data_IF_958302229442
#
_entry.id   IF_958302229442
#
_cell.length_a   1.000
_cell.length_b   1.000
_cell.length_c   1.000
_cell.angle_alpha   90.00
_cell.angle_beta   90.00
_cell.angle_gamma   90.00
#
_symmetry.space_group_name_H-M   'P 1'
#
loop_
_entity.id
_entity.type
_entity.pdbx_description
1 polymer ?
#
# COMPACT_ATOMS: atom_id res chain seq x y z
N UNK A 1 -29.43 -33.35 5.18
CA UNK A 1 -30.15 -34.22 3.65
C UNK A 1 -29.23 -33.46 2.66
N UNK A 2 -28.42 -34.28 1.95
CA UNK A 2 -27.39 -34.04 0.92
C UNK A 2 -28.47 -33.66 -0.45
N UNK A 3 -27.78 -32.78 -1.09
CA UNK A 3 -27.79 -32.41 -2.35
C UNK A 3 -26.75 -30.97 -2.65
N UNK A 4 -25.88 -30.88 -3.51
CA UNK A 4 -25.06 -31.52 -4.81
C UNK A 4 -24.64 -31.07 -6.02
N UNK A 5 -23.61 -29.85 -6.56
CA UNK A 5 -23.63 -29.06 -7.22
C UNK A 5 -21.93 -29.00 -7.40
N UNK A 6 -21.40 -29.66 -8.33
CA UNK A 6 -19.72 -29.68 -8.85
C UNK A 6 -19.46 -28.93 -9.79
N UNK A 7 -18.42 -28.42 -9.64
CA UNK A 7 -17.17 -27.69 -10.68
C UNK A 7 -17.62 -26.32 -11.29
N UNK A 8 -16.43 -25.58 -11.91
CA UNK A 8 -14.80 -25.33 -11.44
C UNK A 8 -14.44 -24.46 -11.14
N UNK A 9 -13.18 -23.79 -11.22
CA UNK A 9 -12.60 -22.51 -11.97
C UNK A 9 -11.93 -21.69 -10.15
N UNK A 10 -10.66 -21.87 -10.13
CA UNK A 10 -9.64 -21.49 -9.22
C UNK A 10 -9.90 -20.02 -9.34
N UNK A 11 -10.44 -19.25 -7.95
CA UNK A 11 -9.67 -17.74 -7.50
C UNK A 11 -10.06 -17.78 -6.18
N UNK A 12 -8.99 -17.53 -5.70
CA UNK A 12 -9.06 -17.67 -3.98
C UNK A 12 -9.60 -16.64 -3.29
N UNK A 13 -10.77 -16.70 -3.23
CA UNK A 13 -11.11 -15.01 -2.34
C UNK A 13 -11.83 -16.25 -1.01
N UNK A 14 -11.52 -16.13 -0.35
CA UNK A 14 -11.85 -16.88 1.33
C UNK A 14 -12.81 -16.21 1.97
N UNK A 15 -13.76 -17.03 2.81
CA UNK A 15 -15.07 -16.35 2.84
C UNK A 15 -15.61 -16.89 4.52
N UNK A 16 -16.16 -16.11 5.56
CA UNK A 16 -17.02 -15.68 6.49
C UNK A 16 -16.17 -15.58 7.40
N UNK A 17 -16.94 -14.78 8.66
CA UNK A 17 -17.98 -14.17 9.36
C UNK A 17 -18.38 -13.07 9.75
N UNK A 18 -19.60 -12.87 10.22
CA UNK A 18 -20.74 -11.95 10.52
C UNK A 18 -20.28 -10.65 10.11
N UNK A 19 -20.85 -9.79 9.36
CA UNK A 19 -21.14 -8.06 8.95
C UNK A 19 -19.60 -7.44 8.58
N UNK A 20 -18.99 -8.45 7.86
CA UNK A 20 -17.51 -8.06 7.36
C UNK A 20 -16.90 -8.41 6.21
N UNK A 21 -17.00 -8.41 5.46
CA UNK A 21 -16.62 -8.91 4.11
C UNK A 21 -14.76 -9.12 4.74
N UNK A 22 -14.05 -10.06 4.27
CA UNK A 22 -12.48 -9.96 5.13
C UNK A 22 -11.78 -9.87 3.26
N UNK A 23 -11.25 -8.85 3.22
CA UNK A 23 -10.41 -8.06 1.91
C UNK A 23 -9.29 -8.84 2.35
N UNK A 24 -8.52 -9.56 1.10
CA UNK A 24 -7.27 -9.77 0.96
C UNK A 24 -7.40 -8.89 -0.42
N UNK A 25 -6.38 -7.96 0.17
CA UNK A 25 -6.11 -7.02 -1.33
C UNK A 25 -4.59 -7.41 -1.53
N UNK A 26 -5.11 -7.94 -2.92
CA UNK A 26 -4.11 -8.17 -3.75
C UNK A 26 -3.83 -6.79 -4.63
N UNK A 27 -2.04 -6.69 -4.20
CA UNK A 27 -1.74 -5.54 -5.44
C UNK A 27 -1.33 -6.08 -6.59
N UNK A 28 -2.01 -6.10 -7.88
CA UNK A 28 -1.03 -5.84 -8.81
C UNK A 28 -0.07 -5.03 -9.31
N UNK A 29 1.02 -5.29 -9.75
CA UNK A 29 2.00 -4.13 -10.08
C UNK A 29 2.16 -4.06 -11.43
N UNK A 30 2.40 -3.04 -12.21
CA UNK A 30 2.77 -2.48 -13.66
C UNK A 30 3.84 -2.61 -14.09
N UNK A 31 4.37 -3.87 -15.24
CA UNK A 31 5.63 -3.30 -15.82
C UNK A 31 5.84 -2.57 -16.42
N UNK A 32 6.99 -2.06 -16.17
CA UNK A 32 7.77 -0.85 -16.95
C UNK A 32 8.60 -1.63 -18.19
N UNK A 33 7.97 -0.81 -19.37
CA UNK A 33 8.76 -0.70 -20.54
C UNK A 33 7.99 -0.10 -21.83
N UNK A 34 9.14 0.89 -22.33
CA UNK A 34 8.61 1.54 -23.44
C UNK A 34 7.54 0.59 -24.32
N UNK A 35 6.14 0.62 -24.50
CA UNK A 35 5.13 0.48 -25.40
C UNK A 35 5.22 1.62 -26.50
N UNK A 36 6.36 1.68 -27.64
CA UNK A 36 5.77 2.60 -29.09
C UNK A 36 4.98 1.59 -29.41
N UNK A 37 3.70 2.39 -29.59
CA UNK A 37 2.34 1.95 -30.22
C UNK A 37 2.49 2.01 -31.49
N UNK A 38 2.85 0.54 -32.04
CA UNK A 38 2.61 0.27 -33.26
C UNK A 38 3.05 -1.16 -33.91
N UNK A 39 3.13 -1.88 -33.31
CA UNK A 39 3.42 -3.53 -33.77
C UNK A 39 2.99 -4.38 -32.56
N UNK A 40 1.74 -4.46 -32.04
CA UNK A 40 1.06 -5.98 -31.85
C UNK A 40 0.01 -6.30 -31.88
N UNK A 41 -0.22 -6.46 -33.34
CA UNK A 41 -1.35 -7.06 -33.81
C UNK A 41 -0.96 -8.10 -35.10
N UNK A 42 -0.55 -9.38 -34.55
CA UNK A 42 -0.70 -10.78 -35.16
C UNK A 42 0.12 -11.47 -34.43
N UNK A 43 -1.37 -12.98 -34.63
CA UNK A 43 -1.49 -14.43 -33.78
C UNK A 43 -0.13 -14.55 -32.54
N UNK A 44 -1.25 -15.07 -31.88
CA UNK A 44 -1.39 -16.62 -32.19
C UNK A 44 -2.41 -17.01 -31.07
N UNK A 45 -3.29 -17.87 -31.69
CA UNK A 45 -4.16 -18.65 -30.92
C UNK A 45 -4.26 -19.99 -30.71
N UNK A 46 -3.69 -20.22 -29.32
CA UNK A 46 -3.08 -21.65 -29.34
C UNK A 46 -3.65 -21.86 -27.50
N UNK A 47 -4.35 -23.19 -27.17
CA UNK A 47 -4.76 -23.66 -25.95
C UNK A 47 -3.11 -23.47 -25.09
N UNK A 48 -3.84 -23.15 -23.82
CA UNK A 48 -3.39 -23.15 -22.58
C UNK A 48 -4.15 -23.89 -21.91
N UNK A 49 -4.04 -24.93 -21.82
CA UNK A 49 -5.30 -25.82 -20.57
C UNK A 49 -4.62 -27.11 -20.89
N UNK A 50 -3.43 -27.38 -20.31
CA UNK A 50 -2.32 -28.47 -19.77
C UNK A 50 -1.37 -28.45 -19.24
N UNK A 51 -1.14 -27.86 -18.15
CA UNK A 51 -0.14 -28.59 -17.51
C UNK A 51 0.46 -28.36 -16.17
N UNK A 52 -0.59 -28.55 -14.84
CA UNK A 52 -0.69 -28.93 -14.19
C UNK A 52 -1.00 -30.17 -13.42
N UNK A 53 -0.24 -31.29 -13.62
CA UNK A 53 0.43 -32.59 -13.35
C UNK A 53 1.58 -33.15 -13.63
N UNK A 54 2.19 -32.91 -13.30
CA UNK A 54 3.34 -33.80 -13.23
C UNK A 54 4.46 -32.75 -12.63
N UNK A 55 5.29 -33.72 -11.37
CA UNK A 55 6.51 -32.63 -10.94
C UNK A 55 8.02 -32.88 -11.96
N UNK A 56 7.92 -31.40 -12.07
CA UNK A 56 9.01 -31.22 -12.86
C UNK A 56 10.18 -30.20 -12.20
N UNK A 57 11.33 -30.18 -11.66
CA UNK A 57 11.87 -29.77 -10.83
C UNK A 57 12.37 -28.22 -11.68
N UNK A 58 11.17 -27.06 -11.38
CA UNK A 58 11.28 -25.79 -12.02
C UNK A 58 12.51 -25.28 -10.40
N UNK A 59 13.03 -24.29 -10.86
CA UNK A 59 13.54 -23.35 -10.07
C UNK A 59 12.62 -22.55 -8.82
N UNK A 60 12.70 -22.82 -7.81
CA UNK A 60 11.81 -22.03 -6.84
C UNK A 60 11.50 -20.61 -7.01
N UNK A 61 10.11 -20.46 -6.80
CA UNK A 61 9.83 -18.96 -7.78
C UNK A 61 11.07 -18.14 -7.03
N UNK A 62 10.66 -16.60 -7.53
CA UNK A 62 12.06 -15.83 -7.24
C UNK A 62 11.10 -14.60 -6.78
N UNK A 63 10.77 -14.72 -6.07
CA UNK A 63 10.11 -13.42 -5.12
C UNK A 63 11.02 -12.32 -4.56
N UNK A 64 12.04 -12.19 -5.16
CA UNK A 64 12.93 -11.08 -4.88
C UNK A 64 12.37 -9.83 -5.71
N UNK A 65 11.47 -9.89 -6.29
CA UNK A 65 10.65 -9.08 -7.10
C UNK A 65 11.44 -8.11 -7.78
N UNK A 66 12.98 -7.92 -8.46
CA UNK A 66 13.75 -6.79 -8.23
C UNK A 66 13.31 -5.74 -9.87
N UNK A 67 12.69 -5.63 -10.14
CA UNK A 67 11.64 -4.17 -10.67
C UNK A 67 11.03 -3.59 -9.79
N UNK A 68 10.91 -3.81 -8.42
CA UNK A 68 10.14 -3.24 -7.75
C UNK A 68 11.11 -2.44 -6.78
N UNK A 69 12.09 -1.53 -7.52
CA UNK A 69 13.14 -0.62 -6.72
C UNK A 69 12.65 1.01 -7.17
N UNK A 70 12.63 2.15 -6.07
CA UNK A 70 12.98 3.35 -6.66
C UNK A 70 14.07 3.25 -8.47
N UNK A 71 13.37 3.88 -8.97
CA UNK A 71 13.55 4.02 -10.87
C UNK A 71 13.90 5.22 -10.71
N UNK A 72 14.04 6.46 -9.50
CA UNK A 72 14.72 7.64 -9.61
C UNK A 72 15.99 7.63 -9.21
N UNK A 73 17.07 8.52 -9.59
CA UNK A 73 18.50 8.52 -9.29
C UNK A 73 18.79 8.10 -7.80
N UNK A 74 19.70 7.93 -6.94
CA UNK A 74 20.57 8.10 -5.96
C UNK A 74 20.51 9.67 -5.59
N UNK A 75 21.14 10.49 -6.42
CA UNK A 75 21.37 11.48 -6.36
C UNK A 75 20.19 12.72 -6.11
N UNK A 76 18.88 11.88 -7.10
CA UNK A 76 18.03 12.81 -6.28
C UNK A 76 17.09 12.08 -5.21
N UNK A 77 17.04 11.25 -4.82
CA UNK A 77 16.84 10.57 -3.76
C UNK A 77 17.38 11.51 -2.58
N UNK A 78 18.67 11.47 -2.66
CA UNK A 78 19.26 12.19 -1.70
C UNK A 78 18.76 14.11 -1.58
N UNK A 79 18.83 14.48 -3.08
CA UNK A 79 18.35 15.54 -2.59
C UNK A 79 16.88 16.14 -2.05
N UNK A 80 15.70 15.36 -2.22
CA UNK A 80 14.75 14.38 -1.91
C UNK A 80 14.59 14.69 -0.20
N UNK A 81 15.54 14.05 0.48
CA UNK A 81 15.90 13.80 2.07
C UNK A 81 16.53 15.23 2.22
N UNK A 82 17.25 16.12 2.18
CA UNK A 82 17.70 17.28 2.27
C UNK A 82 16.63 18.26 2.19
N UNK A 83 15.95 18.23 1.24
CA UNK A 83 14.50 19.15 1.47
C UNK A 83 13.25 18.68 2.43
N UNK A 84 13.35 17.15 2.78
CA UNK A 84 12.52 17.09 4.12
C UNK A 84 13.24 17.35 5.16
N UNK A 85 14.41 17.36 5.08
CA UNK A 85 15.31 17.53 6.68
C UNK A 85 14.90 19.84 6.46
N UNK A 86 15.08 20.27 5.68
CA UNK A 86 14.70 21.54 5.74
C UNK A 86 13.39 21.83 6.34
N UNK A 87 12.33 20.92 5.66
CA UNK A 87 10.82 21.25 6.11
C UNK A 87 11.21 21.05 7.66
N UNK A 88 11.61 19.77 8.02
CA UNK A 88 11.46 19.20 9.53
C UNK A 88 11.89 20.27 10.58
N UNK A 89 13.40 20.54 10.27
CA UNK A 89 14.06 21.32 11.11
C UNK A 89 14.86 22.15 10.44
N UNK A 90 14.53 23.50 9.82
CA UNK A 90 15.33 24.38 8.87
C UNK A 90 16.50 24.87 9.32
N UNK A 91 16.54 25.41 10.59
CA UNK A 91 17.73 26.01 11.32
C UNK A 91 18.62 25.17 11.52
N UNK A 92 18.58 23.81 11.18
CA UNK A 92 19.50 22.46 12.00
C UNK A 92 20.01 21.73 10.60
N UNK A 93 18.99 22.04 9.47
CA UNK A 93 19.46 20.74 8.50
C UNK A 93 20.79 21.16 7.93
N UNK A 94 21.25 22.55 8.54
CA UNK A 94 23.26 22.16 7.24
C UNK A 94 24.00 21.15 8.57
N UNK A 95 23.64 20.59 9.84
CA UNK A 95 23.99 19.92 10.65
C UNK A 95 24.05 18.71 10.35
N UNK A 96 22.87 18.12 8.97
CA UNK A 96 23.37 17.19 8.80
C UNK A 96 23.96 17.02 6.93
N UNK A 97 24.04 16.07 6.52
CA UNK A 97 24.62 15.32 5.39
C UNK A 97 24.18 13.69 4.95
N UNK A 98 24.06 13.67 3.82
CA UNK A 98 23.67 12.41 2.93
C UNK A 98 24.23 11.62 2.06
N UNK A 99 24.47 10.20 1.93
CA UNK A 99 24.81 9.69 0.96
C UNK A 99 23.70 8.71 0.62
N UNK A 100 23.12 8.42 -0.66
CA UNK A 100 22.69 7.60 -1.00
C UNK A 100 23.00 6.84 -2.32
N UNK A 101 23.15 5.38 -1.95
CA UNK A 101 23.30 4.39 -3.17
C UNK A 101 22.70 2.77 -3.04
N UNK A 102 22.00 2.65 -4.23
CA UNK A 102 21.45 1.47 -4.49
C UNK A 102 22.05 0.18 -4.35
N UNK A 103 23.45 0.41 -3.79
CA UNK A 103 24.52 -0.48 -4.02
C UNK A 103 24.61 -1.06 -2.47
N UNK A 104 23.96 0.09 -1.14
CA UNK A 104 23.56 -1.11 -0.12
C UNK A 104 22.63 -1.35 -0.03
N UNK A 105 21.98 -1.81 -0.96
CA UNK A 105 20.67 -2.81 -1.00
C UNK A 105 21.50 -4.51 -0.71
N UNK A 106 21.06 -5.03 -0.01
CA UNK A 106 21.25 -7.03 -0.28
C UNK A 106 20.37 -7.71 -1.11
N UNK A 107 21.11 -8.80 -1.64
CA UNK A 107 20.58 -9.43 -2.93
C UNK A 107 18.77 -9.49 -2.21
N UNK A 108 18.54 -9.38 -1.47
CA UNK A 108 16.62 -9.44 -0.64
C UNK A 108 16.04 -8.12 -1.06
N UNK A 109 16.83 -7.00 -1.24
CA UNK A 109 16.54 -5.60 -1.77
C UNK A 109 15.67 -5.22 -0.14
N UNK A 110 16.40 -5.44 1.02
CA UNK A 110 16.28 -5.09 2.42
C UNK A 110 17.17 -3.44 2.30
N UNK A 111 16.56 -2.48 2.75
CA UNK A 111 17.45 -1.21 3.13
C UNK A 111 18.31 -1.13 4.40
N UNK A 112 18.92 -0.15 4.14
CA UNK A 112 20.25 0.02 4.94
C UNK A 112 20.60 1.05 5.50
N UNK A 113 20.86 1.81 6.36
CA UNK A 113 21.25 2.92 6.63
C UNK A 113 22.67 2.40 7.69
N UNK A 114 23.30 3.70 7.78
CA UNK A 114 24.54 3.94 9.09
C UNK A 114 24.45 5.72 9.11
N UNK A 115 24.42 5.60 10.36
CA UNK A 115 24.40 7.32 11.38
C UNK A 115 25.87 7.26 11.86
N UNK A 116 26.01 8.30 11.41
CA UNK A 116 27.48 8.72 12.11
C UNK A 116 27.67 9.89 12.69
N UNK A 117 27.33 10.16 13.49
CA UNK A 117 27.38 11.66 14.35
C UNK A 117 28.49 12.34 15.05
N UNK A 118 29.46 13.04 14.58
CA UNK A 118 30.43 13.67 15.69
C UNK A 118 30.41 14.84 15.88
N UNK A 119 30.63 15.64 16.71
CA UNK A 119 31.31 17.21 16.54
C UNK A 119 30.51 17.97 16.11
N UNK A 120 28.91 17.45 16.39
CA UNK A 120 27.81 18.64 16.38
C UNK A 120 27.31 18.42 15.06
N UNK A 121 27.94 17.40 13.57
CA UNK A 121 27.16 17.23 12.17
C UNK A 121 27.07 15.88 12.94
N UNK A 122 26.15 15.43 11.56
CA UNK A 122 25.51 14.43 11.41
C UNK A 122 25.28 14.10 9.99
N UNK A 123 26.03 12.22 9.55
CA UNK A 123 26.20 12.13 7.98
C UNK A 123 25.38 10.42 8.29
N UNK A 124 24.77 10.58 7.36
CA UNK A 124 23.81 9.34 6.72
C UNK A 124 24.00 8.48 5.45
N UNK A 125 24.58 7.49 5.68
CA UNK A 125 25.08 6.65 4.48
C UNK A 125 23.82 5.79 4.73
N UNK A 126 22.88 5.52 2.80
CA UNK A 126 21.57 4.61 3.06
C UNK A 126 21.35 4.27 1.79
N UNK A 127 20.44 2.82 1.68
CA UNK A 127 20.20 2.29 0.18
C UNK A 127 19.25 3.06 -0.72
N UNK A 128 18.21 3.85 0.22
CA UNK A 128 17.36 4.51 -0.12
C UNK A 128 17.06 5.90 0.26
N UNK A 129 16.38 7.01 0.13
CA UNK A 129 15.45 7.96 0.29
C UNK A 129 15.15 8.09 1.22
N UNK A 130 14.19 6.88 1.76
CA UNK A 130 13.30 5.82 2.03
C UNK A 130 14.54 5.50 3.83
N UNK A 131 15.35 5.11 3.23
CA UNK A 131 16.14 4.66 4.14
C UNK A 131 17.22 5.27 4.34
N UNK A 132 17.56 6.76 4.00
CA UNK A 132 18.09 8.02 4.52
C UNK A 132 17.11 8.46 6.02
N UNK A 133 15.84 8.58 5.17
CA UNK A 133 15.38 9.52 6.02
C UNK A 133 14.72 8.82 7.45
N UNK A 134 14.84 7.64 7.27
CA UNK A 134 14.60 6.54 8.28
C UNK A 134 16.20 6.60 8.92
N UNK A 135 16.94 6.81 8.73
CA UNK A 135 18.35 6.91 9.79
C UNK A 135 18.18 8.18 10.16
N UNK A 136 17.55 9.49 9.51
CA UNK A 136 17.11 10.31 10.32
C UNK A 136 16.85 10.43 11.18
N UNK A 137 15.24 9.90 11.26
CA UNK A 137 14.36 9.75 12.56
C UNK A 137 14.71 8.87 13.52
N UNK A 138 15.61 7.76 13.47
CA UNK A 138 16.84 6.44 14.14
C UNK A 138 17.30 7.72 14.97
N UNK A 139 18.39 8.84 14.59
CA UNK A 139 19.20 9.67 15.62
C UNK A 139 18.33 10.49 15.90
N UNK A 140 17.17 11.04 15.11
CA UNK A 140 16.02 12.06 15.98
C UNK A 140 15.69 11.38 17.20
N UNK A 141 14.93 9.90 17.40
CA UNK A 141 14.58 9.65 18.13
C UNK A 141 15.96 9.03 19.23
N UNK A 142 16.71 8.70 18.87
CA UNK A 142 17.89 7.07 20.04
C UNK A 142 19.01 8.51 20.51
N UNK A 143 19.35 9.34 19.59
CA UNK A 143 20.41 10.37 19.58
C UNK A 143 20.12 12.22 20.28
N UNK A 144 18.64 11.90 20.16
CA UNK A 144 18.53 13.33 20.64
C UNK A 144 17.44 13.55 21.44
N UNK A 145 16.17 12.44 21.47
CA UNK A 145 15.42 12.28 22.20
C UNK A 145 14.27 13.19 21.91
N UNK A 146 13.68 13.11 20.28
CA UNK A 146 13.18 13.56 19.77
C UNK A 146 12.53 12.66 19.40
N UNK A 147 10.80 13.07 19.01
CA UNK A 147 10.17 12.40 18.71
C UNK A 147 8.96 13.02 17.33
N UNK A 148 8.37 12.29 16.12
CA UNK A 148 7.59 12.97 15.18
C UNK A 148 6.52 12.46 15.22
N UNK A 149 5.11 12.81 14.93
CA UNK A 149 3.97 12.20 15.21
C UNK A 149 2.51 12.66 13.83
N UNK A 150 1.55 12.38 13.97
CA UNK A 150 0.79 13.05 13.44
C UNK A 150 -0.14 14.63 14.04
N UNK A 151 0.20 14.59 15.28
CA UNK A 151 -0.27 15.91 16.03
C UNK A 151 0.38 16.50 15.86
N UNK A 152 1.90 16.02 16.50
CA UNK A 152 2.60 17.15 17.60
C UNK A 152 4.35 16.55 17.20
N UNK A 153 5.19 17.50 17.13
CA UNK A 153 6.62 17.13 16.97
C UNK A 153 6.92 17.43 17.99
N UNK A 154 8.05 16.78 18.91
CA UNK A 154 9.23 17.35 19.84
C UNK A 154 10.26 17.28 18.86
N UNK A 155 10.73 18.24 18.49
CA UNK A 155 12.06 18.61 18.07
C UNK A 155 13.18 19.45 18.24
N UNK A 156 13.28 19.88 19.49
CA UNK A 156 13.86 20.19 20.61
C UNK A 156 15.53 19.69 20.97
N UNK A 157 16.22 19.74 19.79
CA UNK A 157 17.07 19.18 19.55
C UNK A 157 18.65 19.85 20.41
N UNK A 158 19.14 18.77 20.70
CA UNK A 158 20.65 19.62 21.86
C UNK A 158 21.56 20.00 21.14
N UNK A 159 22.12 21.24 21.39
CA UNK A 159 23.25 22.17 20.62
C UNK A 159 24.65 22.16 22.15
N UNK A 160 25.92 21.04 21.28
CA UNK A 160 25.51 20.84 20.51
C UNK A 160 24.93 19.29 19.98
N UNK A 161 24.43 18.76 18.72
CA UNK A 161 24.15 17.81 18.17
C UNK A 161 24.98 16.71 18.96
N UNK A 162 24.27 15.53 19.85
CA UNK A 162 25.06 14.55 20.35
C UNK A 162 25.73 13.39 19.55
N UNK A 163 26.79 12.89 19.80
CA UNK A 163 27.79 11.84 19.10
C UNK A 163 27.07 10.16 19.22
N UNK A 164 26.53 9.96 18.11
CA UNK A 164 26.17 8.81 17.56
C UNK A 164 26.60 7.85 17.05
N UNK A 165 26.56 6.81 16.81
CA UNK A 165 27.04 5.83 15.74
C UNK A 165 25.50 4.61 15.62
N UNK A 166 25.24 4.48 14.58
CA UNK A 166 24.45 3.03 14.35
C UNK A 166 24.13 3.21 12.81
N UNK A 167 24.51 1.28 12.58
CA UNK A 167 23.74 0.47 11.48
C UNK A 167 23.08 0.01 11.55
N UNK A 168 22.11 -0.02 10.65
CA UNK A 168 20.55 -0.95 10.61
C UNK A 168 19.61 -1.21 9.42
N UNK A 169 19.54 -2.39 9.23
CA UNK A 169 19.07 -3.58 8.11
C UNK A 169 17.93 -3.93 8.79
N UNK A 170 16.98 -3.45 7.76
CA UNK A 170 15.32 -3.67 8.06
C UNK A 170 15.83 -5.34 7.68
N UNK A 171 14.11 -5.76 8.69
CA UNK A 171 14.35 -7.28 8.41
C UNK A 171 13.58 -7.80 7.22
N UNK A 172 12.72 -6.95 7.00
CA UNK A 172 12.11 -7.28 5.46
C UNK A 172 12.36 -6.44 4.22
N UNK A 173 11.97 -6.47 3.03
CA UNK A 173 11.77 -5.56 2.04
C UNK A 173 11.02 -4.67 1.88
N UNK A 174 9.60 -5.38 2.11
CA UNK A 174 8.72 -3.88 2.58
C UNK A 174 8.01 -3.43 4.00
N UNK A 175 8.21 -1.93 3.62
CA UNK A 175 7.55 -1.78 4.99
C UNK A 175 6.21 -0.79 4.44
N UNK A 176 5.11 -1.36 4.77
CA UNK A 176 3.37 -1.20 3.64
C UNK A 176 2.80 -0.46 4.81
N UNK A 177 1.64 1.24 3.92
CA UNK A 177 1.23 1.87 4.76
C UNK A 177 -0.07 1.78 4.35
N UNK A 178 -0.82 2.27 4.66
CA UNK A 178 -2.37 2.74 4.70
C UNK A 178 -3.34 1.40 4.28
N UNK A 179 -4.75 1.34 4.60
CA UNK A 179 -6.18 0.78 3.60
C UNK A 179 -6.39 1.79 2.74
N UNK A 180 -7.60 1.03 2.24
CA UNK A 180 -8.28 1.88 1.73
C UNK A 180 -8.84 2.75 1.83
N UNK A 181 -9.86 2.34 3.18
CA UNK A 181 -11.07 3.41 3.91
C UNK A 181 -9.85 3.90 4.56
N UNK A 182 -8.80 4.62 4.67
CA UNK A 182 -7.76 5.35 5.04
C UNK A 182 -8.06 6.79 4.35
N UNK A 183 -8.60 6.72 2.88
CA UNK A 183 -8.95 7.70 1.94
C UNK A 183 -10.04 8.27 1.79
N UNK A 184 -10.99 8.08 2.66
CA UNK A 184 -12.73 8.17 3.16
C UNK A 184 -12.23 8.62 4.50
N UNK A 185 -11.92 8.07 5.38
CA UNK A 185 -11.90 8.14 7.00
C UNK A 185 -10.94 9.60 7.37
N UNK A 186 -9.83 9.56 6.14
CA UNK A 186 -8.70 10.19 7.00
C UNK A 186 -8.31 11.92 5.79
N UNK A 187 -8.03 11.02 5.23
CA UNK A 187 -7.37 11.66 3.93
C UNK A 187 -8.24 12.09 2.66
N UNK A 188 -9.97 12.09 2.74
CA UNK A 188 -10.41 12.84 1.72
C UNK A 188 -10.03 13.98 1.46
N UNK A 189 -10.45 14.93 2.10
CA UNK A 189 -10.17 16.80 2.73
C UNK A 189 -8.82 17.14 2.72
N UNK A 190 -7.47 16.60 2.08
CA UNK A 190 -6.44 16.84 2.54
C UNK A 190 -5.90 17.34 1.10
N UNK A 191 -5.17 18.91 1.65
CA UNK A 191 -4.63 19.81 0.06
C UNK A 191 -3.58 18.94 0.49
N UNK A 192 -2.37 19.51 -0.92
CA UNK A 192 -1.15 19.65 -0.77
C UNK A 192 -0.09 19.27 0.39
N UNK A 193 -0.12 20.37 0.99
CA UNK A 193 0.60 20.25 2.28
C UNK A 193 0.44 19.23 3.06
N UNK A 194 -0.57 18.76 3.64
CA UNK A 194 -0.66 18.06 4.61
C UNK A 194 -0.58 16.51 4.04
N UNK A 195 -0.43 16.25 2.60
CA UNK A 195 0.25 15.10 2.09
C UNK A 195 1.47 14.93 1.68
N UNK A 196 2.21 15.93 1.72
CA UNK A 196 3.56 16.16 1.49
C UNK A 196 4.56 15.60 3.39
N UNK A 197 3.38 16.33 4.46
CA UNK A 197 3.64 15.64 5.80
C UNK A 197 3.38 14.42 5.58
N UNK A 198 2.84 14.18 5.41
CA UNK A 198 2.22 12.47 5.52
C UNK A 198 3.41 11.58 4.72
N UNK A 199 3.64 11.91 3.75
CA UNK A 199 4.78 11.46 3.04
C UNK A 199 6.22 11.88 3.51
N UNK A 200 6.25 12.70 4.05
CA UNK A 200 7.72 13.12 5.13
C UNK A 200 7.82 12.34 6.42
N UNK A 201 6.58 12.00 7.16
CA UNK A 201 6.53 11.05 8.20
C UNK A 201 6.54 8.93 7.30
N UNK A 202 6.01 8.91 6.58
CA UNK A 202 6.03 7.43 5.50
C UNK A 202 7.58 7.69 5.73
N UNK A 203 8.25 8.45 5.08
CA UNK A 203 9.87 7.89 4.95
C UNK A 203 10.58 8.30 6.06
N UNK A 204 10.23 9.10 6.96
CA UNK A 204 10.66 9.05 8.50
C UNK A 204 10.72 7.83 9.06
N UNK A 205 9.30 6.86 8.80
CA UNK A 205 9.11 5.93 9.26
C UNK A 205 9.86 4.60 8.85
N UNK A 206 10.76 4.51 7.75
CA UNK A 206 10.98 3.47 6.88
C UNK A 206 9.74 3.22 5.96
N UNK A 207 8.41 3.84 5.41
CA UNK A 207 7.40 3.44 4.63
C UNK A 207 8.00 3.40 3.33
N UNK A 208 8.13 2.19 2.46
CA UNK A 208 8.74 1.95 1.13
C UNK A 208 7.89 1.76 0.21
N UNK A 209 6.57 1.35 0.79
CA UNK A 209 5.44 0.73 -0.13
C UNK A 209 3.66 1.37 0.66
N UNK A 210 3.08 1.82 -0.45
CA UNK A 210 2.18 2.62 0.35
C UNK A 210 1.10 2.76 -1.10
N UNK A 211 -0.26 2.70 -0.26
CA UNK A 211 -1.39 3.19 -1.63
C UNK A 211 -1.12 4.56 -1.87
N UNK A 212 -1.85 4.73 -3.50
CA UNK A 212 -1.42 5.79 -3.94
C UNK A 212 -3.25 5.61 -5.06
N UNK A 213 -4.09 6.00 -4.30
CA UNK A 213 -5.43 6.05 -5.03
C UNK A 213 -6.05 7.51 -5.50
N UNK A 214 -5.64 8.81 -4.82
CA UNK A 214 -5.80 9.59 -4.91
C UNK A 214 -6.21 9.70 -6.69
N UNK A 215 -7.58 10.49 -7.24
CA UNK A 215 -7.68 10.80 -8.83
C UNK A 215 -7.87 9.56 -9.41
N UNK A 216 -8.15 7.97 -9.09
CA UNK A 216 -8.53 7.08 -9.61
C UNK A 216 -9.82 6.93 -10.32
N UNK A 217 -10.47 7.91 -10.30
CA UNK A 217 -12.16 8.26 -10.68
C UNK A 217 -12.24 9.07 -12.01
N UNK A 218 -11.16 9.84 -12.27
CA UNK A 218 -10.91 10.47 -13.54
C UNK A 218 -10.19 9.21 -14.59
N UNK A 219 -9.68 8.27 -13.84
CA UNK A 219 -9.03 7.20 -14.89
C UNK A 219 -10.34 5.99 -15.21
N UNK A 220 -11.02 6.11 -14.26
CA UNK A 220 -11.84 5.37 -14.56
C UNK A 220 -13.59 5.88 -15.16
N UNK A 221 -13.53 7.01 -15.37
CA UNK A 221 -14.09 7.79 -16.38
C UNK A 221 -13.66 7.98 -17.57
N UNK A 222 -12.34 7.91 -17.61
CA UNK A 222 -11.84 7.76 -19.43
C UNK A 222 -12.05 6.28 -19.55
N UNK A 223 -11.91 5.47 -18.94
CA UNK A 223 -11.63 4.39 -19.37
C UNK A 223 -13.22 3.71 -20.41
N UNK A 224 -14.67 3.99 -18.93
CA UNK A 224 -15.85 3.59 -18.90
C UNK A 224 -16.34 4.46 -20.45
N UNK A 225 -15.85 5.60 -20.61
CA UNK A 225 -16.28 6.37 -21.53
C UNK A 225 -15.66 6.41 -22.91
N UNK A 226 -14.38 5.54 -22.72
CA UNK A 226 -14.04 4.95 -24.24
C UNK A 226 -13.97 3.54 -24.34
N UNK A 227 -14.85 2.92 -23.23
CA UNK A 227 -15.93 1.41 -24.06
C UNK A 227 -17.33 1.64 -24.35
N UNK A 228 -17.82 2.81 -24.50
CA UNK A 228 -18.97 3.06 -24.93
C UNK A 228 -20.03 3.65 -23.94
N UNK A 229 -19.78 3.89 -22.31
CA UNK A 229 -20.61 4.48 -21.62
C UNK A 229 -20.87 5.87 -21.94
N UNK A 230 -21.82 6.61 -21.66
CA UNK A 230 -22.00 8.29 -21.41
C UNK A 230 -21.35 8.61 -20.11
N UNK A 231 -20.79 10.01 -20.08
CA UNK A 231 -20.22 10.54 -19.00
C UNK A 231 -21.10 10.52 -17.72
N UNK A 232 -22.46 10.83 -18.16
CA UNK A 232 -23.17 11.34 -17.36
C UNK A 232 -23.74 9.84 -16.10
N UNK A 233 -23.48 9.09 -17.04
CA UNK A 233 -23.75 7.44 -16.63
C UNK A 233 -22.61 6.86 -15.55
N UNK A 234 -21.35 7.38 -16.01
CA UNK A 234 -20.37 7.33 -15.53
C UNK A 234 -20.01 7.79 -14.29
N UNK A 235 -20.38 9.06 -14.12
CA UNK A 235 -20.36 10.46 -12.75
C UNK A 235 -21.65 9.75 -12.16
N UNK A 236 -22.81 9.22 -12.29
CA UNK A 236 -23.50 8.65 -11.27
C UNK A 236 -23.21 7.20 -10.79
N UNK A 237 -22.39 6.70 -11.19
CA UNK A 237 -21.96 5.15 -11.00
C UNK A 237 -20.84 5.49 -9.13
N UNK A 238 -20.20 6.69 -9.59
CA UNK A 238 -19.50 6.95 -8.33
C UNK A 238 -20.35 7.52 -7.14
N UNK A 239 -19.44 7.37 -5.98
CA UNK A 239 -19.89 8.35 -4.47
C UNK A 239 -19.27 9.44 -4.47
N UNK A 240 -20.23 9.71 -3.70
CA UNK A 240 -19.69 11.51 -2.68
C UNK A 240 -18.24 11.26 -2.38
N UNK A 241 -17.44 12.03 -2.44
CA UNK A 241 -16.03 12.06 -2.27
C UNK A 241 -15.71 11.11 -0.24
N UNK A 242 -16.82 11.17 0.57
CA UNK A 242 -16.33 10.40 1.77
C UNK A 242 -16.26 9.16 1.72
N UNK A 243 -17.12 9.00 0.78
CA UNK A 243 -17.40 7.04 0.79
C UNK A 243 -16.45 6.62 -0.89
N UNK A 244 -15.74 7.23 -1.03
CA UNK A 244 -15.27 6.55 -2.13
C UNK A 244 -14.07 4.97 -1.97
N UNK A 245 -13.64 4.96 -0.97
CA UNK A 245 -13.29 3.98 -0.38
C UNK A 245 -14.05 2.56 -0.56
N UNK A 246 -15.71 2.55 -0.16
CA UNK A 246 -16.73 1.87 -0.61
C UNK A 246 -17.27 1.29 -1.40
N UNK A 247 -16.88 2.38 -2.70
CA UNK A 247 -17.19 2.62 -3.89
C UNK A 247 -16.24 2.32 -4.83
N UNK A 248 -15.06 2.27 -4.26
CA UNK A 248 -13.60 1.15 -5.30
C UNK A 248 -13.73 0.17 -5.07
N UNK A 249 -14.44 -0.49 -3.77
CA UNK A 249 -14.41 -1.87 -3.13
C UNK A 249 -15.97 -2.81 -3.64
N UNK A 250 -16.60 -1.54 -4.60
CA UNK A 250 -18.18 -2.17 -5.33
C UNK A 250 -18.88 -2.44 -4.30
N UNK A 251 -18.96 -1.96 -3.28
CA UNK A 251 -19.94 -1.98 -2.15
C UNK A 251 -21.09 -0.76 -2.10
N UNK A 252 -20.44 0.67 -2.50
CA UNK A 252 -21.15 1.46 -2.98
C UNK A 252 -21.23 2.16 -4.37
N UNK A 253 -22.29 2.64 -5.13
CA UNK A 253 -22.68 3.10 -5.83
C UNK A 253 -23.41 5.03 -5.86
N UNK A 254 -23.33 5.61 -6.38
CA UNK A 254 -24.17 6.92 -7.00
C UNK A 254 -24.23 7.55 -5.25
N UNK A 255 -24.33 7.08 -4.32
CA UNK A 255 -24.62 7.48 -2.90
C UNK A 255 -23.81 8.90 -2.38
N UNK A 256 -24.54 10.02 -2.41
CA UNK A 256 -23.55 11.53 -2.39
C UNK A 256 -22.86 11.93 -2.82
N UNK A 257 -23.42 11.50 -4.33
CA UNK A 257 -22.51 11.90 -5.38
C UNK A 257 -23.35 12.90 -6.84
N UNK A 258 -23.30 13.06 -7.39
CA UNK A 258 -21.95 13.07 -8.30
C UNK A 258 -20.88 13.72 -7.96
N UNK A 259 -19.68 13.18 -8.48
CA UNK A 259 -18.15 14.15 -8.34
C UNK A 259 -18.94 15.49 -9.58
N UNK A 260 -17.92 16.30 -8.81
CA UNK A 260 -18.03 17.38 -9.49
C UNK A 260 -16.29 17.13 -10.71
N UNK A 261 -16.40 17.97 -11.95
CA UNK A 261 -15.20 17.98 -12.21
C UNK A 261 -14.26 18.99 -12.20
N UNK A 262 -14.45 19.58 -10.80
CA UNK A 262 -13.74 20.49 -9.85
C UNK A 262 -12.47 19.53 -9.42
N UNK A 263 -13.67 18.29 -8.37
CA UNK A 263 -13.14 17.22 -7.65
C UNK A 263 -12.07 16.33 -8.38
N UNK A 264 -12.38 16.09 -10.07
CA UNK A 264 -11.19 15.41 -10.76
C UNK A 264 -10.19 16.05 -10.74
N UNK A 265 -10.63 17.23 -11.64
CA UNK A 265 -9.34 17.77 -11.70
C UNK A 265 -7.96 18.22 -10.65
N UNK A 266 -8.71 18.65 -9.13
CA UNK A 266 -7.84 18.62 -7.96
C UNK A 266 -7.37 17.40 -7.60
N UNK A 267 -7.88 16.39 -7.78
CA UNK A 267 -7.59 14.98 -7.25
C UNK A 267 -6.34 14.84 -8.33
N UNK A 268 -6.77 14.68 -9.72
CA UNK A 268 -5.59 14.73 -10.68
C UNK A 268 -4.21 15.68 -10.39
N UNK A 269 -4.15 16.55 -10.29
CA UNK A 269 -3.11 17.77 -9.40
C UNK A 269 -2.49 17.04 -8.66
N UNK A 270 -2.98 16.46 -7.21
CA UNK A 270 -2.78 16.08 -6.23
C UNK A 270 -2.39 14.67 -6.22
N UNK A 271 -2.67 13.85 -7.37
CA UNK A 271 -2.33 13.27 -7.85
C UNK A 271 -1.26 12.77 -8.14
N UNK A 272 -0.95 13.41 -9.11
CA UNK A 272 0.58 14.07 -9.34
C UNK A 272 1.56 14.49 -8.64
N UNK A 273 1.29 15.35 -7.95
CA UNK A 273 2.30 15.78 -6.41
C UNK A 273 2.72 14.51 -5.91
N UNK A 274 1.49 13.66 -4.72
CA UNK A 274 1.80 12.17 -4.29
C UNK A 274 2.67 11.60 -4.86
N UNK A 275 2.16 11.14 -6.32
CA UNK A 275 3.35 10.07 -6.90
C UNK A 275 4.66 10.64 -7.39
N UNK A 276 5.03 11.61 -7.39
CA UNK A 276 5.90 12.40 -7.95
C UNK A 276 6.99 12.61 -6.38
N UNK A 277 6.41 12.73 -4.77
CA UNK A 277 7.06 12.62 -3.89
C UNK A 277 6.75 11.85 -3.47
N UNK A 278 6.13 10.72 -3.78
CA UNK A 278 6.62 9.00 -3.58
C UNK A 278 7.74 8.71 -4.25
N UNK A 279 7.91 8.62 -5.35
CA UNK A 279 9.35 8.51 -6.31
C UNK A 279 10.90 8.95 -5.80
N UNK A 280 10.14 10.25 -5.51
CA UNK A 280 11.66 11.09 -5.01
C UNK A 280 12.04 10.78 -3.68
N UNK A 281 11.02 10.73 -2.66
CA UNK A 281 11.43 9.78 -1.83
C UNK A 281 12.24 8.32 -1.76
N UNK A 282 11.69 7.30 -2.99
CA UNK A 282 11.69 5.93 -3.10
C UNK A 282 11.03 4.64 -2.31
N UNK A 283 9.67 5.53 -2.45
CA UNK A 283 8.33 4.79 -2.04
C UNK A 283 7.91 4.39 -2.92
N UNK A 284 7.60 3.11 -3.16
CA UNK A 284 7.16 2.57 -4.24
C UNK A 284 5.15 2.73 -4.18
N UNK A 285 4.64 3.39 -5.19
CA UNK A 285 3.42 3.60 -5.15
C UNK A 285 2.54 2.33 -5.83
N UNK A 286 1.54 1.79 -4.56
CA UNK A 286 0.25 0.60 -5.19
C UNK A 286 -1.01 1.18 -6.08
N UNK A 287 -0.65 1.15 -6.82
CA UNK A 287 -2.06 1.76 -7.53
C UNK A 287 -3.07 0.79 -8.35
N UNK A 288 -3.89 1.78 -8.23
CA UNK A 288 -5.38 0.80 -8.16
C UNK A 288 -5.52 -0.69 -9.40
N UNK A 289 -5.72 -1.59 -9.17
CA UNK A 289 -6.34 -2.60 -10.88
C UNK A 289 -8.40 -2.75 -10.68
N UNK A 290 -8.36 -3.52 -11.67
CA UNK A 290 -9.80 -3.64 -12.19
C UNK A 290 -9.94 -4.82 -11.51
N UNK A 291 -11.19 -5.04 -10.54
CA UNK A 291 -11.27 -5.52 -9.37
C UNK A 291 -12.71 -6.36 -10.16
N UNK A 292 -13.49 -5.71 -10.98
CA UNK A 292 -14.60 -6.59 -11.72
C UNK A 292 -16.03 -5.93 -11.25
N UNK A 293 -16.02 -4.93 -10.76
CA UNK A 293 -17.17 -4.07 -10.34
C UNK A 293 -17.17 -2.96 -11.65
N UNK A 294 -18.10 -2.90 -12.29
CA UNK A 294 -18.92 -2.03 -13.44
C UNK A 294 -20.21 -1.95 -13.05
N UNK A 295 -20.42 -0.65 -13.84
CA UNK A 295 -21.56 0.59 -13.77
C UNK A 295 -23.07 0.17 -14.15
N UNK A 296 -24.07 0.19 -13.69
CA UNK A 296 -25.25 -1.01 -14.14
C UNK A 296 -25.48 -0.15 -15.40
N UNK A 297 -25.51 0.72 -16.39
CA UNK A 297 -24.82 0.93 -18.19
C UNK A 297 -24.33 0.03 -18.60
N UNK A 298 -23.60 -0.68 -18.10
CA UNK A 298 -22.86 -1.60 -18.66
C UNK A 298 -23.23 -2.56 -19.63
N UNK A 299 -24.41 -3.07 -19.14
CA UNK A 299 -25.15 -4.28 -20.20
C UNK A 299 -26.03 -3.38 -20.86
N UNK A 300 -26.21 -1.97 -21.11
CA UNK A 300 -26.54 -1.24 -22.43
C UNK A 300 -25.55 -1.47 -23.32
N UNK A 301 -24.51 -1.51 -23.02
CA UNK A 301 -23.50 -1.11 -24.18
C UNK A 301 -22.58 -2.63 -24.41
N UNK A 302 -22.88 -3.47 -23.23
CA UNK A 302 -22.48 -5.09 -23.75
C UNK A 302 -23.53 -5.95 -23.52
N UNK A 303 -24.55 -6.13 -23.71
CA UNK A 303 -25.62 -6.64 -23.56
C UNK A 303 -25.61 -8.15 -23.26
N UNK A 304 -24.72 -8.72 -24.27
CA UNK A 304 -24.26 -10.30 -23.76
C UNK A 304 -22.94 -10.81 -23.09
N UNK A 305 -22.60 -9.43 -21.96
CA UNK A 305 -21.07 -10.06 -21.19
C UNK A 305 -22.35 -10.43 -19.63
N UNK A 306 -21.21 -11.72 -19.28
CA UNK A 306 -21.70 -12.44 -18.13
C UNK A 306 -21.74 -11.84 -16.75
N UNK A 307 -22.76 -11.33 -16.36
CA UNK A 307 -22.64 -10.14 -15.04
C UNK A 307 -23.41 -10.98 -14.16
N UNK A 308 -22.82 -10.69 -12.60
CA UNK A 308 -23.67 -10.88 -11.52
C UNK A 308 -24.10 -9.68 -10.77
N UNK A 309 -25.37 -9.23 -10.62
CA UNK A 309 -25.83 -8.89 -9.99
C UNK A 309 -25.38 -9.01 -8.23
N UNK A 310 -24.31 -8.18 -7.37
CA UNK A 310 -24.00 -8.37 -5.95
C UNK A 310 -25.23 -8.47 -5.24
N UNK A 311 -25.22 -8.70 -4.14
CA UNK A 311 -26.32 -9.01 -3.11
C UNK A 311 -26.02 -7.24 -2.66
N UNK A 312 -27.03 -6.60 -1.72
CA UNK A 312 -27.16 -5.56 -0.76
C UNK A 312 -26.13 -5.14 0.03
N UNK A 313 -25.53 -4.40 0.34
CA UNK A 313 -24.48 -4.10 1.58
C UNK A 313 -24.45 -3.37 2.53
N UNK A 314 -24.63 -3.73 3.87
CA UNK A 314 -24.82 -2.95 4.76
C UNK A 314 -26.41 -2.10 5.24
N UNK A 315 -27.20 -2.57 4.66
CA UNK A 315 -28.78 -2.44 4.73
C UNK A 315 -29.07 -1.02 3.51
N UNK A 316 -27.56 -0.58 3.01
CA UNK A 316 -28.06 -0.01 1.41
C UNK A 316 -28.98 -0.89 0.43
N UNK A 317 -30.36 0.30 0.12
CA UNK A 317 -30.68 -0.59 -1.19
C UNK A 317 -29.90 -0.79 -2.37
N UNK A 318 -31.13 -1.39 -3.51
CA UNK A 318 -30.43 -1.92 -4.93
C UNK A 318 -30.29 -0.21 -5.86
N UNK A 319 -30.58 0.70 -4.87
CA UNK A 319 -30.02 2.26 -5.91
C UNK A 319 -28.75 2.41 -5.26
N UNK A 320 -28.35 2.36 -4.07
CA UNK A 320 -27.05 2.90 -3.59
C UNK A 320 -25.81 1.47 -3.09
N UNK A 321 -26.00 0.32 -4.10
CA UNK A 321 -25.54 -0.71 -3.78
C UNK A 321 -25.85 -1.68 -4.57
N UNK A 322 -25.25 -3.09 -4.18
CA UNK A 322 -25.76 -4.04 -5.48
C UNK A 322 -25.08 -4.04 -7.02
N UNK A 323 -23.83 -3.15 -6.77
CA UNK A 323 -22.95 -2.51 -8.61
C UNK A 323 -23.02 -4.42 -9.05
N UNK A 324 -22.53 -4.12 -10.10
CA UNK A 324 -22.77 -5.51 -11.26
C UNK A 324 -20.97 -5.88 -11.15
N UNK A 325 -21.17 -7.42 -11.19
CA UNK A 325 -19.66 -7.72 -11.45
C UNK A 325 -19.79 -8.40 -12.42
N UNK A 326 -18.96 -8.13 -13.39
CA UNK A 326 -18.59 -8.82 -14.75
C UNK A 326 -17.88 -10.07 -13.95
N UNK A 327 -18.19 -11.46 -14.76
CA UNK A 327 -17.35 -12.19 -14.69
C UNK A 327 -15.89 -12.31 -15.10
N UNK A 328 -14.90 -12.89 -14.23
CA UNK A 328 -13.50 -13.00 -14.95
C UNK A 328 -13.41 -13.82 -16.03
N UNK A 329 -13.79 -14.59 -16.80
CA UNK A 329 -13.85 -15.32 -17.76
C UNK A 329 -14.23 -14.88 -19.44
N UNK A 330 -15.01 -13.50 -18.66
CA UNK A 330 -15.87 -12.87 -19.77
C UNK A 330 -14.68 -12.02 -20.23
N UNK A 331 -14.88 -12.23 -21.75
CA UNK A 331 -13.65 -11.54 -22.49
C UNK A 331 -13.48 -9.70 -22.51
N UNK A 332 -14.66 -8.97 -21.72
CA UNK A 332 -14.61 -7.61 -21.57
C UNK A 332 -13.81 -7.85 -20.13
N UNK A 333 -13.55 -8.39 -18.97
CA UNK A 333 -12.95 -8.17 -17.96
C UNK A 333 -11.51 -7.97 -18.41
N UNK A 334 -10.81 -8.90 -19.07
CA UNK A 334 -9.15 -8.68 -19.78
C UNK A 334 -9.32 -7.44 -20.52
N UNK A 335 -10.03 -7.43 -21.22
CA UNK A 335 -10.28 -5.86 -22.10
C UNK A 335 -10.28 -4.28 -21.02
N UNK A 336 -10.98 -4.62 -20.25
CA UNK A 336 -11.10 -3.18 -19.42
C UNK A 336 -9.59 -3.18 -18.28
N UNK A 337 -9.59 -4.62 -18.19
CA UNK A 337 -7.96 -4.97 -17.38
C UNK A 337 -6.78 -4.14 -17.61
N UNK A 338 -6.72 -4.70 -18.99
CA UNK A 338 -5.62 -4.12 -19.67
C UNK A 338 -5.80 -2.86 -20.52
N UNK A 339 -6.83 -1.96 -20.38
CA UNK A 339 -7.20 -0.64 -20.68
C UNK A 339 -6.51 0.30 -19.02
N UNK A 340 -6.94 -0.65 -18.20
CA UNK A 340 -6.74 -0.05 -16.57
C UNK A 340 -5.14 -0.11 -15.90
N UNK A 341 -4.36 -1.20 -16.30
CA UNK A 341 -3.29 -1.72 -15.81
C UNK A 341 -2.66 -3.13 -16.72
N UNK A 342 -1.73 -3.06 -17.06
CA UNK A 342 -0.84 -4.07 -17.74
C UNK A 342 -0.56 -4.96 -16.99
N UNK A 343 0.27 -6.25 -17.34
CA UNK A 343 -0.06 -7.59 -16.99
C UNK A 343 0.95 -7.49 -15.04
N UNK A 344 0.87 -8.22 -14.39
CA UNK A 344 1.47 -7.94 -13.11
C UNK A 344 1.59 -9.66 -11.92
N UNK A 345 2.63 -9.61 -11.45
CA UNK A 345 3.08 -10.27 -10.35
C UNK A 345 1.64 -9.90 -8.86
N UNK A 346 1.16 -10.59 -8.11
CA UNK A 346 0.41 -10.53 -6.63
C UNK A 346 1.32 -10.14 -4.85
N UNK A 347 1.22 -9.49 -4.51
CA UNK A 347 1.47 -9.77 -3.13
C UNK A 347 0.19 -9.46 -2.23
N UNK A 348 0.26 -10.04 -1.35
CA UNK A 348 -1.11 -10.79 -0.34
C UNK A 348 -0.77 -9.66 0.86
N UNK A 349 -1.96 -8.66 1.20
CA UNK A 349 -1.87 -7.55 2.11
C UNK A 349 -2.58 -8.62 3.59
N UNK A 350 -1.99 -9.39 5.04
CA UNK A 350 -2.54 -10.03 5.36
C UNK A 350 -3.34 -9.33 6.47
N UNK A 351 -4.34 -8.60 6.54
CA UNK A 351 -4.72 -7.22 6.51
C UNK A 351 -5.08 -7.44 8.14
N UNK A 352 -5.20 -7.93 8.75
CA UNK A 352 -6.08 -7.82 10.28
C UNK A 352 -4.86 -8.79 10.78
N UNK A 353 -3.26 -9.19 10.67
CA UNK A 353 -2.59 -9.77 11.37
C UNK A 353 -2.45 -9.77 13.24
N UNK A 354 -2.61 -8.63 13.39
CA UNK A 354 -2.14 -8.21 14.75
C UNK A 354 -3.38 -8.81 15.47
N UNK A 355 -4.67 -9.19 15.44
CA UNK A 355 -6.24 -9.80 15.57
C UNK A 355 -6.11 -11.46 15.51
N UNK A 356 -5.92 -11.84 13.83
CA UNK A 356 -6.40 -12.69 13.01
C UNK A 356 -5.68 -12.79 11.94
N UNK A 357 -4.85 -13.49 12.17
CA UNK A 357 -3.35 -14.11 11.19
C UNK A 357 -4.03 -14.96 10.31
N UNK A 358 -4.23 -15.02 9.05
CA UNK A 358 -4.63 -15.75 7.87
C UNK A 358 -3.26 -16.90 7.35
N UNK A 359 -2.28 -15.40 7.34
CA UNK A 359 -0.77 -16.93 6.78
C UNK A 359 -0.66 -18.23 7.51
N UNK A 360 -1.16 -19.09 8.58
CA UNK A 360 -0.91 -20.09 9.36
C UNK A 360 -2.19 -21.08 8.66
N UNK A 361 -3.32 -20.19 8.54
CA UNK A 361 -4.16 -20.82 7.94
C UNK A 361 -4.51 -21.66 6.13
N UNK A 362 -3.82 -20.81 5.47
CA UNK A 362 -3.44 -20.79 4.39
C UNK A 362 -1.88 -21.16 3.67
N UNK A 363 -1.12 -22.03 4.69
CA UNK A 363 0.32 -22.57 4.56
C UNK A 363 1.39 -21.68 3.83
N UNK A 364 1.12 -20.23 4.42
CA UNK A 364 1.43 -18.94 3.91
C UNK A 364 1.26 -18.40 2.51
N UNK A 365 0.14 -18.71 2.23
CA UNK A 365 -1.06 -18.23 1.14
C UNK A 365 -0.10 -19.06 -0.20
N UNK A 366 0.05 -20.41 0.45
CA UNK A 366 0.70 -21.41 -0.66
C UNK A 366 1.87 -20.95 -1.66
N UNK A 367 2.86 -19.88 -0.95
CA UNK A 367 4.05 -19.99 -1.16
C UNK A 367 3.88 -18.27 -1.94
N UNK A 368 2.53 -17.47 -1.66
CA UNK A 368 2.49 -15.99 -2.42
C UNK A 368 2.95 -14.90 -1.59
N UNK A 369 3.37 -14.44 -1.77
CA UNK A 369 4.99 -13.25 -1.13
C UNK A 369 3.35 -12.32 -0.41
N UNK A 370 3.54 -12.27 0.85
CA UNK A 370 2.40 -11.60 2.21
C UNK A 370 3.51 -10.60 2.76
N UNK A 371 2.51 -9.75 3.54
CA UNK A 371 3.19 -8.54 4.34
C UNK A 371 2.23 -8.77 5.46
N UNK A 372 3.03 -8.85 6.78
CA UNK A 372 2.25 -9.00 8.11
C UNK A 372 1.50 -7.81 7.98
N UNK A 373 0.17 -7.23 8.51
CA UNK A 373 -0.40 -6.15 8.24
C UNK A 373 -0.74 -6.35 10.05
N UNK A 374 -1.10 -4.84 10.78
CA UNK A 374 -1.52 -4.49 11.87
C UNK A 374 -2.88 -3.42 11.37
N UNK A 375 -3.50 -3.83 11.32
CA UNK A 375 -4.74 -2.95 11.07
C UNK A 375 -5.20 -2.00 12.03
N UNK A 376 -5.45 -2.56 13.54
CA UNK A 376 -5.63 -1.48 14.95
C UNK A 376 -6.68 -0.76 15.16
N UNK A 377 -6.76 0.07 13.97
CA UNK A 377 -8.07 1.09 13.84
C UNK A 377 -9.39 0.38 12.62
N UNK A 378 -10.41 0.80 13.31
CA UNK A 378 -11.93 0.79 12.61
C UNK A 378 -12.24 1.39 12.86
N UNK A 379 -12.88 2.32 10.84
CA UNK A 379 -14.04 3.56 11.06
C UNK A 379 -13.46 5.08 11.39
N UNK A 380 -11.96 5.26 11.95
CA UNK A 380 -11.57 6.39 12.70
C UNK A 380 -11.95 6.73 14.10
N UNK A 381 -12.35 4.98 14.25
CA UNK A 381 -13.07 5.56 15.82
C UNK A 381 -12.06 5.84 16.72
N UNK A 382 -12.21 6.60 18.21
CA UNK A 382 -11.35 6.94 18.63
C UNK A 382 -11.48 6.13 19.87
N UNK A 383 -10.23 5.77 20.67
CA UNK A 383 -10.35 5.15 22.19
C UNK A 383 -8.83 5.04 22.77
N UNK A 384 -8.70 4.54 23.78
CA UNK A 384 -7.48 3.76 24.04
C UNK A 384 -7.12 2.37 24.11
N UNK A 385 -7.11 1.56 22.74
CA UNK A 385 -6.80 0.23 22.81
C UNK A 385 -5.24 0.15 21.66
N UNK A 386 -5.01 -1.27 21.25
CA UNK A 386 -4.01 -2.01 20.77
C UNK A 386 -3.64 -2.75 21.44
N UNK A 387 -2.77 -3.47 20.44
CA UNK A 387 -2.42 -5.25 20.41
C UNK A 387 -1.36 -6.01 20.73
N UNK A 388 -0.52 -4.61 21.69
CA UNK A 388 0.91 -4.58 21.86
C UNK A 388 1.50 -6.10 22.08
N UNK A 389 1.02 -7.13 22.97
CA UNK A 389 1.71 -8.71 22.65
C UNK A 389 1.69 -9.26 21.21
N UNK A 390 0.74 -8.69 20.43
CA UNK A 390 0.91 -9.36 19.12
C UNK A 390 1.83 -8.33 18.43
N UNK A 391 1.95 -7.51 18.55
CA UNK A 391 2.84 -6.76 17.84
C UNK A 391 4.09 -7.01 17.81
N UNK A 392 4.70 -7.17 18.99
CA UNK A 392 5.89 -7.62 19.66
C UNK A 392 6.41 -8.53 19.41
N UNK A 393 5.81 -9.42 18.88
CA UNK A 393 5.39 -11.19 18.84
C UNK A 393 5.46 -11.46 16.85
N UNK A 394 4.15 -10.98 17.03
CA UNK A 394 3.68 -11.33 15.62
C UNK A 394 4.73 -11.51 14.07
N UNK A 395 5.74 -10.35 14.24
CA UNK A 395 6.00 -10.32 13.03
C UNK A 395 7.56 -10.67 13.11
N UNK A 396 8.01 -11.43 14.35
CA UNK A 396 8.79 -12.29 14.48
C UNK A 396 8.46 -13.91 14.10
N UNK A 397 7.25 -13.93 14.39
CA UNK A 397 6.71 -15.56 14.33
C UNK A 397 6.16 -15.75 12.74
N UNK A 398 5.77 -14.67 12.13
CA UNK A 398 5.12 -14.62 10.76
C UNK A 398 6.40 -15.16 9.86
N UNK A 399 7.77 -14.30 10.05
CA UNK A 399 8.62 -14.88 9.60
C UNK A 399 9.46 -16.08 9.67
N UNK A 400 9.24 -16.66 10.69
CA UNK A 400 10.02 -17.91 11.40
C UNK A 400 8.89 -18.98 11.25
N UNK A 401 7.64 -18.96 10.78
CA UNK A 401 6.99 -20.35 10.28
C UNK A 401 7.85 -20.81 9.15
N UNK A 402 7.47 -22.22 8.93
CA UNK A 402 7.68 -23.07 8.06
C UNK A 402 7.51 -22.70 6.85
N UNK A 403 8.23 -22.50 5.85
CA UNK A 403 8.16 -21.88 4.51
C UNK A 403 7.53 -20.39 4.45
N UNK A 404 7.92 -19.62 5.38
CA UNK A 404 7.47 -17.99 4.84
C UNK A 404 7.75 -17.48 3.95
N UNK A 405 6.54 -17.01 3.70
CA UNK A 405 6.84 -16.05 2.25
C UNK A 405 6.49 -15.03 2.37
N UNK A 406 6.49 -14.29 3.85
CA UNK A 406 6.62 -13.04 4.52
C UNK A 406 7.69 -11.94 3.65
N UNK A 407 7.43 -11.41 3.38
CA UNK A 407 8.53 -10.13 2.37
C UNK A 407 8.06 -8.99 3.28
N UNK A 408 7.40 -8.59 4.46
CA UNK A 408 7.27 -7.48 4.94
C UNK A 408 6.21 -7.26 6.02
N UNK A 409 6.35 -6.19 6.75
CA UNK A 409 5.44 -5.32 7.56
C UNK A 409 4.51 -4.58 7.15
N UNK A 410 3.47 -3.96 8.19
CA UNK A 410 2.83 -2.99 7.06
C UNK A 410 1.52 -2.72 8.62
N UNK A 411 0.92 -1.06 8.15
CA UNK A 411 -0.01 -0.65 8.77
C UNK A 411 -1.47 -0.46 7.69
N UNK A 412 -2.58 -0.81 8.20
CA UNK A 412 -3.82 -1.06 7.34
C UNK A 412 -4.91 -0.76 8.05
N UNK A 413 -4.30 0.81 8.90
CA UNK A 413 -5.66 1.17 10.13
C UNK A 413 -6.50 1.61 8.69
N UNK A 414 -8.23 1.84 9.13
CA UNK A 414 -9.39 2.36 8.17
C UNK A 414 -8.92 3.89 8.82
N UNK A 415 -8.53 4.09 9.95
CA UNK A 415 -8.35 5.81 10.04
C UNK A 415 -7.36 6.15 11.00
N UNK A 416 -6.21 7.37 10.89
CA UNK A 416 -5.60 7.69 11.88
C UNK A 416 -5.60 8.75 12.71
N UNK A 417 -4.70 9.37 13.36
CA UNK A 417 -4.87 10.28 14.21
C UNK A 417 -5.23 9.68 15.84
N UNK A 418 -5.00 8.65 16.02
CA UNK A 418 -5.07 7.69 17.68
C UNK A 418 -3.93 7.19 17.05
N UNK A 419 -3.86 7.02 19.14
CA UNK A 419 -3.13 6.07 19.47
C UNK A 419 -1.79 5.50 19.28
N UNK A 420 -0.94 6.76 19.11
CA UNK A 420 0.78 6.92 17.97
C UNK A 420 1.27 6.24 18.49
N UNK A 421 1.32 5.70 19.35
CA UNK A 421 2.29 4.82 20.67
C UNK A 421 2.05 3.01 19.76
N UNK A 422 0.86 3.19 19.60
CA UNK A 422 1.28 1.84 18.59
C UNK A 422 1.53 1.64 16.88
N UNK A 423 1.23 2.78 16.48
CA UNK A 423 2.06 2.71 15.45
C UNK A 423 3.57 3.05 15.37
N UNK A 424 4.29 4.09 16.25
CA UNK A 424 5.43 3.76 16.31
C UNK A 424 5.98 2.30 16.99
N UNK A 425 5.68 1.66 17.64
CA UNK A 425 5.86 0.52 18.15
C UNK A 425 5.60 -0.76 17.17
N UNK A 426 4.46 -1.05 16.27
CA UNK A 426 4.76 -1.04 14.65
C UNK A 426 5.78 -1.32 13.85
N UNK A 427 6.01 0.04 13.24
CA UNK A 427 7.31 0.46 12.90
C UNK A 427 8.61 0.00 13.05
N UNK A 428 8.54 -0.25 14.32
CA UNK A 428 10.17 -0.40 14.85
C UNK A 428 10.28 -2.06 14.32
N UNK A 429 9.36 -2.60 14.43
CA UNK A 429 9.37 -4.52 14.26
C UNK A 429 10.15 -4.72 12.63
N UNK A 430 10.08 -3.75 11.84
CA UNK A 430 10.11 -3.61 10.72
C UNK A 430 12.09 -4.04 10.53
N UNK A 431 12.78 -3.60 11.54
CA UNK A 431 14.22 -3.38 11.64
C UNK A 431 14.82 -4.24 13.05
N UNK A 432 13.63 -4.21 14.03
CA UNK A 432 14.49 -4.90 15.43
C UNK A 432 14.64 -6.34 15.32
N UNK A 433 15.91 -6.82 15.71
CA UNK A 433 15.79 -7.77 15.21
C UNK A 433 15.70 -8.60 16.94
N UNK A 434 14.89 -8.39 17.75
CA UNK A 434 14.16 -8.85 18.62
C UNK A 434 13.13 -8.31 19.36
N UNK A 435 12.26 -8.46 20.21
CA UNK A 435 11.30 -7.82 20.65
C UNK A 435 11.70 -7.20 21.71
N UNK A 436 11.31 -5.80 22.27
CA UNK A 436 11.74 -4.90 22.73
C UNK A 436 11.07 -5.51 24.09
N UNK A 437 11.71 -4.84 25.38
CA UNK A 437 10.76 -4.88 26.31
C UNK A 437 10.15 -3.31 26.67
N UNK A 438 9.00 -3.37 26.29
CA UNK A 438 7.72 -2.96 26.39
C UNK A 438 7.65 -1.44 27.16
N UNK A 439 7.84 -2.32 28.64
CA UNK A 439 7.94 -0.82 29.68
C UNK A 439 8.69 -0.22 29.90
N UNK A 440 9.93 -0.41 29.36
CA UNK A 440 11.61 0.11 28.89
C UNK A 440 10.94 0.89 27.38
N UNK A 441 10.53 0.68 26.30
CA UNK A 441 10.84 1.20 25.51
C UNK A 441 9.42 2.07 25.48
N UNK A 442 8.57 1.98 26.21
CA UNK A 442 7.40 3.01 25.96
C UNK A 442 7.72 4.53 27.41
N UNK A 443 8.38 3.90 27.76
CA UNK A 443 9.06 5.31 29.05
C UNK A 443 10.29 6.14 28.09
N UNK A 444 10.82 6.04 26.75
CA UNK A 444 11.56 6.34 26.34
C UNK A 444 10.98 7.41 25.01
#
# INVERSE_FOLDING_TARGET
MVLGSRNIGFLLLAVLWLHMTPFVIGVRLPPIGHINTDEALASDTGSVLADWSAGGGGAEPDFSYPQLRPSTSDQQQESAVRELVYRLIPDRAVEFSFSVSAKLLDSAGRDLFTVRASSGHVHIEASTGVAASWGLHHYLKYGCAAHVSWDSDQLELPRPLPDFSATVRANDRFRYYQNVCTVSYSSVWWGWGRWQRELDWMALNGVNLALAFTGQELIWRRVFTQIGLEAAEVDHFFTGPAFLAWNRMGNLQRWAGPLSDAWHADQLTLAHQIIARMRELGITPVLPAFAGHVPQNFTRVFPDSNITQLEPWNDFNETFSSTLFLNPVDPMYEQIGNLFVAEGRMIVLDLHSDVKPLYGQFDSYYGQPFIWCMLHNFGGQLGLQGTVDQIVKGPFEGRTIANSSMVGTGLTMEGIFQNYVMYDLMLEMGWRKSSPDVVQWSVF
#
